data_IF_826305700474
#
_entry.id   IF_826305700474
#
_cell.length_a   1.000
_cell.length_b   1.000
_cell.length_c   1.000
_cell.angle_alpha   90.00
_cell.angle_beta   90.00
_cell.angle_gamma   90.00
#
_symmetry.space_group_name_H-M   'P 1'
#
loop_
_entity.id
_entity.type
_entity.pdbx_description
1 polymer ?
#
# COMPACT_ATOMS: atom_id res chain seq x y z
N UNK A 1 -9.52 -5.01 3.33
CA UNK A 1 -8.28 -4.33 2.94
C UNK A 1 -8.58 -2.22 3.87
N UNK A 2 -7.64 -1.68 4.57
CA UNK A 2 -7.60 -0.40 5.15
C UNK A 2 -6.55 0.05 4.50
N UNK A 3 -6.46 1.29 4.31
CA UNK A 3 -5.33 2.31 3.78
C UNK A 3 -5.15 3.28 5.26
N UNK A 4 -3.77 3.18 5.64
CA UNK A 4 -3.22 3.94 6.88
C UNK A 4 -2.03 4.31 6.02
N UNK A 5 -2.32 5.78 6.69
CA UNK A 5 -0.87 7.02 5.61
C UNK A 5 -0.46 7.40 7.09
N UNK A 6 0.78 8.02 7.05
CA UNK A 6 1.63 9.09 7.94
C UNK A 6 1.89 9.97 6.86
N UNK A 7 1.42 11.25 6.82
CA UNK A 7 1.89 12.97 6.56
C UNK A 7 3.16 13.02 7.60
N UNK A 8 4.43 12.90 6.80
CA UNK A 8 5.40 13.53 7.14
C UNK A 8 5.63 15.11 7.40
N UNK A 9 5.88 15.55 8.13
CA UNK A 9 5.77 17.29 7.88
C UNK A 9 7.04 17.80 7.15
N UNK A 10 6.85 18.47 5.99
CA UNK A 10 7.59 19.07 5.20
C UNK A 10 7.63 18.41 3.43
N UNK A 11 6.63 16.90 3.86
CA UNK A 11 5.86 16.60 2.37
C UNK A 11 4.99 16.81 1.90
N UNK A 12 5.12 17.65 0.49
CA UNK A 12 3.82 17.93 0.17
C UNK A 12 2.58 17.12 0.17
N UNK A 13 1.22 17.76 -0.12
CA UNK A 13 0.95 18.84 0.13
C UNK A 13 0.98 19.27 1.81
N UNK A 14 1.72 20.31 2.49
CA UNK A 14 2.01 20.59 3.55
C UNK A 14 0.63 21.47 4.13
N UNK A 15 -0.15 21.78 3.26
CA UNK A 15 -1.36 22.74 3.43
C UNK A 15 -2.68 22.35 2.98
N UNK A 16 -2.57 21.24 3.23
CA UNK A 16 -3.87 20.35 3.21
C UNK A 16 -4.53 20.29 4.33
N UNK A 17 -5.18 20.51 4.91
CA UNK A 17 -6.16 20.30 6.14
C UNK A 17 -6.27 18.77 6.34
N UNK A 18 -5.15 18.04 5.94
CA UNK A 18 -5.56 16.86 6.21
C UNK A 18 -6.81 16.36 7.44
N UNK A 19 -7.67 15.38 7.27
CA UNK A 19 -8.56 14.59 7.91
C UNK A 19 -7.91 14.21 9.18
N UNK A 20 -8.44 13.23 10.12
CA UNK A 20 -8.19 12.58 11.18
C UNK A 20 -7.22 11.64 10.27
N UNK A 21 -5.54 11.73 10.29
CA UNK A 21 -4.61 11.06 10.26
C UNK A 21 -4.74 9.42 10.62
N UNK A 22 -5.24 8.35 10.12
CA UNK A 22 -5.15 7.33 10.61
C UNK A 22 -3.50 6.89 11.01
N UNK A 23 -3.10 6.93 12.12
CA UNK A 23 -1.98 6.73 12.68
C UNK A 23 -1.96 5.73 12.51
N UNK A 24 -0.90 5.04 13.64
CA UNK A 24 -0.62 3.68 13.63
C UNK A 24 -1.61 2.72 14.30
N UNK A 25 -1.53 1.42 13.75
CA UNK A 25 -3.20 0.50 14.33
C UNK A 25 -3.13 0.57 15.86
N UNK A 26 -4.41 0.65 16.19
CA UNK A 26 -4.21 0.85 17.67
C UNK A 26 -5.05 -0.51 18.09
N UNK A 27 -5.27 -0.41 19.19
CA UNK A 27 -6.10 -1.48 19.88
C UNK A 27 -6.93 -1.98 19.56
N UNK A 28 -8.15 -0.98 18.66
CA UNK A 28 -9.65 -1.12 18.73
C UNK A 28 -9.79 -2.15 17.19
N UNK A 29 -8.58 -1.71 16.61
CA UNK A 29 -8.49 -2.08 15.13
C UNK A 29 -8.17 -3.61 15.02
N UNK A 30 -7.00 -3.42 16.14
CA UNK A 30 -6.65 -5.02 16.41
C UNK A 30 -8.04 -5.88 17.08
N UNK A 31 -8.52 -5.34 17.99
CA UNK A 31 -9.68 -6.65 18.33
C UNK A 31 -10.97 -5.83 17.26
N UNK A 32 -10.93 -5.34 16.39
CA UNK A 32 -11.32 -5.50 14.99
C UNK A 32 -11.19 -6.39 13.78
N UNK A 33 -9.64 -6.81 14.05
CA UNK A 33 -9.46 -8.54 13.45
C UNK A 33 -8.80 -8.34 12.02
N UNK A 34 -7.64 -7.34 12.55
CA UNK A 34 -6.50 -7.32 12.02
C UNK A 34 -5.34 -8.44 11.54
N UNK A 35 -4.65 -8.78 10.73
CA UNK A 35 -4.28 -10.19 10.91
C UNK A 35 -2.57 -9.52 9.81
N UNK A 36 -2.85 -8.65 9.73
CA UNK A 36 -1.48 -8.13 9.13
C UNK A 36 -1.26 -6.81 8.26
N UNK A 37 -0.02 -5.93 8.56
CA UNK A 37 0.09 -5.22 7.35
C UNK A 37 1.54 -5.27 6.38
N UNK A 38 1.36 -4.09 5.45
CA UNK A 38 2.72 -4.36 4.80
C UNK A 38 2.71 -2.73 4.17
N UNK A 39 3.78 -2.37 3.41
CA UNK A 39 3.92 -1.08 3.08
C UNK A 39 2.93 -0.87 1.60
N UNK A 40 2.83 0.55 1.74
CA UNK A 40 2.18 1.15 0.33
C UNK A 40 3.71 1.78 -0.14
N UNK A 41 2.75 2.71 -1.12
CA UNK A 41 3.82 3.62 -2.16
C UNK A 41 4.76 3.98 -1.78
N UNK A 42 5.43 4.72 -2.37
CA UNK A 42 6.67 6.04 -2.18
C UNK A 42 5.95 7.22 -1.21
N UNK A 43 6.86 8.21 -1.13
CA UNK A 43 6.11 9.21 -0.21
C UNK A 43 5.56 10.57 -1.20
N UNK A 44 4.33 10.56 -0.69
CA UNK A 44 4.36 11.82 -1.54
C UNK A 44 5.19 12.98 -2.14
N UNK A 45 5.99 13.15 -1.46
CA UNK A 45 7.25 13.89 -2.06
C UNK A 45 7.72 13.41 -3.06
N UNK A 46 7.77 12.31 -3.33
CA UNK A 46 8.35 11.67 -4.19
C UNK A 46 7.69 12.03 -5.93
N UNK A 47 6.93 12.62 -6.04
CA UNK A 47 5.66 12.62 -6.89
C UNK A 47 5.49 11.27 -7.83
N UNK A 48 5.74 10.52 -7.13
CA UNK A 48 5.55 8.90 -7.74
C UNK A 48 3.87 8.63 -7.86
N UNK A 49 2.95 9.40 -7.72
CA UNK A 49 1.41 9.45 -8.09
C UNK A 49 0.20 10.32 -6.82
N UNK A 50 -0.84 9.59 -6.70
CA UNK A 50 -1.77 10.82 -5.82
C UNK A 50 -2.40 9.55 -4.71
N UNK A 51 -3.04 10.45 -3.80
CA UNK A 51 -3.95 9.88 -2.13
C UNK A 51 -4.83 10.64 -2.39
N UNK A 52 -5.58 9.64 -2.36
CA UNK A 52 -7.40 10.28 -1.66
C UNK A 52 -8.09 9.11 -0.75
N UNK A 53 -8.09 9.92 0.30
CA UNK A 53 -8.91 8.99 1.20
C UNK A 53 -9.98 10.01 1.77
N UNK A 54 -11.16 8.79 2.10
CA UNK A 54 -12.52 9.64 2.51
C UNK A 54 -13.08 10.65 1.78
N UNK A 55 -12.81 10.84 0.50
CA UNK A 55 -12.80 12.02 -0.60
C UNK A 55 -12.06 13.02 -0.26
N UNK A 56 -11.18 13.18 0.64
CA UNK A 56 -10.15 14.47 0.76
C UNK A 56 -9.18 13.96 -0.14
N UNK A 57 -8.51 14.87 -1.15
CA UNK A 57 -7.07 14.35 -1.82
C UNK A 57 -6.29 14.98 -1.10
N UNK A 58 -5.62 14.10 -0.82
CA UNK A 58 -3.96 14.15 0.20
C UNK A 58 -3.07 14.61 -1.16
N UNK A 59 -2.95 14.04 -2.20
CA UNK A 59 -2.20 14.30 -3.37
C UNK A 59 -3.07 14.15 -4.62
N UNK A 60 -3.09 15.00 -5.11
CA UNK A 60 -3.70 14.70 -6.70
C UNK A 60 -3.74 13.73 -7.56
N UNK A 61 -4.82 12.40 -8.05
CA UNK A 61 -4.81 11.45 -8.90
C UNK A 61 -4.47 11.81 -10.03
N UNK A 62 -3.46 10.74 -10.98
CA UNK A 62 -2.95 11.30 -12.02
C UNK A 62 -3.66 10.15 -12.87
N UNK A 63 -4.14 9.98 -14.06
CA UNK A 63 -4.85 9.14 -14.96
C UNK A 63 -4.11 8.02 -15.59
N UNK A 64 -2.85 8.74 -15.56
CA UNK A 64 -1.94 7.41 -16.17
C UNK A 64 -1.42 6.65 -15.48
N UNK A 65 -1.14 6.58 -14.05
CA UNK A 65 -0.83 5.57 -13.04
C UNK A 65 -1.56 4.48 -12.67
N UNK A 66 -0.77 3.39 -12.06
CA UNK A 66 -1.34 2.17 -11.51
C UNK A 66 -2.47 2.68 -10.00
N UNK A 67 -3.71 2.53 -9.70
CA UNK A 67 -4.03 2.33 -8.67
C UNK A 67 -5.02 1.68 -7.45
N UNK A 68 -4.21 1.46 -7.23
CA UNK A 68 -4.74 0.74 -5.71
C UNK A 68 -6.04 1.91 -5.02
N UNK A 69 -7.27 1.26 -5.07
CA UNK A 69 -8.57 1.22 -4.87
C UNK A 69 -9.43 0.17 -4.08
N UNK A 70 -9.35 1.05 -2.60
CA UNK A 70 -10.27 0.33 -1.95
C UNK A 70 -11.69 0.84 -1.62
N UNK A 71 -12.61 -0.13 -1.39
CA UNK A 71 -13.93 0.38 -1.45
C UNK A 71 -14.29 0.47 0.20
N UNK A 72 -15.79 0.74 0.29
CA UNK A 72 -16.45 0.57 1.89
C UNK A 72 -16.62 -1.12 1.92
N UNK A 73 -16.13 -2.27 1.45
CA UNK A 73 -16.26 -3.67 2.08
C UNK A 73 -15.11 -3.86 2.49
N UNK A 74 -13.79 -3.09 1.83
CA UNK A 74 -12.71 -3.56 2.24
C UNK A 74 -12.01 -4.19 0.96
N UNK A 75 -13.06 -4.05 -0.18
CA UNK A 75 -12.07 -5.04 -1.83
C UNK A 75 -11.40 -3.54 -1.94
N UNK A 76 -10.24 -4.48 -2.50
CA UNK A 76 -9.35 -4.38 -3.65
C UNK A 76 -9.25 -4.40 -4.91
N UNK A 77 -9.12 -3.33 -5.67
CA UNK A 77 -9.30 -2.92 -7.26
C UNK A 77 -7.87 -2.32 -7.44
N UNK A 78 -7.06 -2.90 -8.38
CA UNK A 78 -5.81 -1.98 -9.04
C UNK A 78 -6.09 -1.86 -10.15
N UNK A 79 -6.12 -0.16 -10.61
CA UNK A 79 -6.77 0.14 -12.24
C UNK A 79 -5.69 0.88 -12.73
N UNK A 80 -5.01 0.85 -13.62
CA UNK A 80 -4.49 1.61 -14.89
C UNK A 80 -4.99 2.88 -15.88
N UNK A 81 -4.43 3.91 -15.82
CA UNK A 81 -5.05 5.16 -16.51
C UNK A 81 -6.11 5.60 -16.81
N UNK A 82 -6.79 5.23 -15.75
CA UNK A 82 -8.32 6.01 -14.91
C UNK A 82 -8.64 6.35 -13.70
N UNK A 83 -7.54 6.97 -13.28
CA UNK A 83 -7.34 7.45 -11.86
C UNK A 83 -7.84 6.78 -10.39
N UNK A 84 -8.52 5.68 -10.34
CA UNK A 84 -9.22 4.93 -9.67
C UNK A 84 -10.17 4.14 -10.15
N UNK A 85 -10.60 3.61 -9.06
CA UNK A 85 -12.10 3.01 -9.21
C UNK A 85 -13.07 4.06 -8.41
N UNK A 86 -14.29 4.58 -9.09
CA UNK A 86 -15.54 5.08 -8.58
C UNK A 86 -16.05 3.90 -7.47
N UNK A 87 -16.44 5.32 -6.79
CA UNK A 87 -17.16 4.60 -5.19
C UNK A 87 -16.05 4.07 -4.29
N UNK A 88 -14.42 4.37 -4.32
CA UNK A 88 -13.37 3.71 -3.10
C UNK A 88 -13.98 5.16 -2.22
N UNK A 89 -13.30 4.43 -0.96
CA UNK A 89 -13.05 4.94 0.19
C UNK A 89 -11.47 5.61 0.20
N UNK A 90 -10.54 5.00 -0.47
CA UNK A 90 -8.80 4.97 -0.62
C UNK A 90 -8.56 4.58 -1.48
N UNK A 91 -7.83 5.65 -2.63
CA UNK A 91 -7.20 5.35 -3.80
C UNK A 91 -5.68 6.01 -3.58
N UNK A 92 -5.02 4.80 -3.97
CA UNK A 92 -3.16 5.02 -3.54
C UNK A 92 -2.53 5.27 -5.03
N UNK A 93 -2.06 5.82 -5.24
CA UNK A 93 -1.17 5.66 -6.76
C UNK A 93 0.49 5.72 -6.38
N UNK A 94 1.07 4.77 -7.27
CA UNK A 94 2.20 4.52 -7.06
C UNK A 94 3.20 4.22 -9.04
N UNK A 95 3.51 4.70 -9.45
CA UNK A 95 4.06 4.90 -10.81
C UNK A 95 3.28 3.65 -11.93
N UNK A 96 3.88 3.45 -12.69
CA UNK A 96 2.70 2.65 -13.94
C UNK A 96 2.45 1.47 -13.43
N UNK A 97 1.74 0.59 -13.94
CA UNK A 97 1.18 -0.39 -13.85
C UNK A 97 2.33 -1.35 -14.34
N UNK A 98 2.49 -2.90 -13.58
CA UNK A 98 3.43 -3.73 -13.73
C UNK A 98 3.01 -4.99 -14.53
N UNK A 99 1.66 -5.18 -13.78
CA UNK A 99 0.71 -5.87 -14.73
C UNK A 99 -0.68 -5.57 -15.00
N UNK A 100 -0.92 -6.02 -16.42
CA UNK A 100 -2.31 -5.79 -17.01
C UNK A 100 -2.47 -6.85 -17.76
N UNK A 101 -3.70 -7.33 -17.77
CA UNK A 101 -4.48 -8.38 -17.97
C UNK A 101 -3.74 -9.85 -18.24
N UNK A 102 -2.89 -10.10 -16.91
CA UNK A 102 -2.10 -11.56 -16.55
C UNK A 102 -0.79 -11.37 -17.30
N UNK A 103 -0.83 -10.41 -17.68
CA UNK A 103 0.66 -10.46 -18.52
C UNK A 103 1.59 -8.78 -17.80
N UNK A 104 2.85 -8.92 -18.27
CA UNK A 104 3.51 -8.01 -18.10
C UNK A 104 3.45 -6.69 -18.61
N UNK A 105 2.62 -5.30 -17.95
CA UNK A 105 2.28 -4.29 -18.87
C UNK A 105 3.71 -3.31 -19.79
N UNK A 106 2.90 -2.94 -21.09
CA UNK A 106 3.80 -2.17 -21.75
C UNK A 106 4.61 -1.48 -21.32
N UNK A 107 4.08 -0.65 -19.96
CA UNK A 107 4.83 0.81 -19.24
C UNK A 107 6.18 -0.41 -18.79
N UNK A 108 6.19 -1.74 -18.21
CA UNK A 108 7.39 -2.24 -17.46
C UNK A 108 8.34 -3.11 -18.81
N UNK A 109 7.98 -2.90 -20.06
CA UNK A 109 8.33 -3.33 -20.95
C UNK A 109 9.27 -2.25 -21.65
N UNK A 110 8.96 -1.34 -21.61
CA UNK A 110 9.27 -0.15 -22.34
C UNK A 110 10.22 1.31 -21.47
N UNK A 111 9.61 1.43 -20.08
CA UNK A 111 10.01 2.44 -19.51
C UNK A 111 11.41 2.38 -19.62
N UNK A 112 12.09 3.25 -19.15
CA UNK A 112 13.73 2.97 -18.19
C UNK A 112 13.60 2.74 -16.75
N UNK A 113 14.69 1.96 -16.49
CA UNK A 113 14.89 1.42 -15.01
C UNK A 113 14.58 2.70 -14.07
N UNK A 114 15.14 3.78 -14.16
CA UNK A 114 15.48 4.88 -13.40
C UNK A 114 14.22 5.32 -12.78
N UNK A 115 12.98 5.47 -14.11
CA UNK A 115 11.68 5.62 -14.09
C UNK A 115 10.48 4.60 -13.02
N UNK A 116 11.71 3.79 -12.22
CA UNK A 116 10.93 2.86 -11.68
C UNK A 116 11.39 2.89 -10.24
N UNK A 117 11.20 4.19 -9.62
CA UNK A 117 11.68 4.59 -8.38
C UNK A 117 13.00 5.36 -8.13
N UNK A 118 13.44 6.36 -7.46
CA UNK A 118 14.54 6.83 -7.01
C UNK A 118 15.13 5.74 -6.12
N UNK A 119 16.59 5.38 -6.75
CA UNK A 119 17.51 4.30 -6.42
C UNK A 119 18.27 4.47 -5.53
N UNK A 120 18.86 4.30 -4.20
CA UNK A 120 19.66 4.27 -3.42
C UNK A 120 20.57 4.08 -4.37
N UNK A 121 22.03 5.12 -4.73
CA UNK A 121 23.40 4.55 -4.90
C UNK A 121 23.12 4.78 -6.20
N UNK A 122 22.23 5.06 -7.07
CA UNK A 122 22.36 5.32 -8.68
C UNK A 122 22.30 3.49 -9.18
N UNK A 123 21.42 2.42 -7.85
CA UNK A 123 21.63 0.93 -8.65
C UNK A 123 20.06 0.97 -9.19
N UNK A 124 20.01 -0.01 -10.15
CA UNK A 124 18.89 -0.62 -11.34
C UNK A 124 18.35 -1.49 -10.42
N UNK A 125 19.31 -2.34 -9.63
CA UNK A 125 18.41 -3.34 -8.94
C UNK A 125 18.19 -3.20 -7.34
N UNK A 126 17.64 -3.19 -6.73
CA UNK A 126 17.17 -2.95 -5.55
C UNK A 126 15.95 -4.40 -4.96
N UNK A 127 16.27 -4.16 -3.21
CA UNK A 127 14.45 -5.30 -3.05
C UNK A 127 13.53 -4.23 -3.25
N UNK A 128 12.68 -5.04 -3.83
CA UNK A 128 11.15 -4.18 -4.07
C UNK A 128 10.15 -5.17 -3.58
N UNK A 129 8.68 -4.34 -3.34
CA UNK A 129 7.74 -4.93 -3.10
C UNK A 129 6.75 -4.85 -3.96
N UNK A 130 5.62 -5.35 -3.97
CA UNK A 130 4.32 -4.97 -5.48
C UNK A 130 3.27 -5.68 -4.86
N UNK A 131 2.08 -4.98 -5.59
CA UNK A 131 0.83 -5.74 -5.10
C UNK A 131 -0.03 -6.09 -6.11
N UNK A 132 -0.06 -7.10 -5.92
CA UNK A 132 -1.53 -7.82 -7.20
C UNK A 132 -2.62 -8.12 -6.84
N UNK A 133 -3.59 -8.28 -7.81
CA UNK A 133 -5.02 -8.76 -7.82
C UNK A 133 -5.13 -9.97 -8.60
N UNK A 134 -5.67 -10.94 -8.30
CA UNK A 134 -6.26 -12.07 -8.99
C UNK A 134 -7.28 -12.10 -9.74
N UNK A 135 -7.84 -13.20 -10.48
CA UNK A 135 -8.62 -13.45 -11.32
C UNK A 135 -9.79 -13.59 -9.96
N UNK A 136 -10.11 -13.76 -9.43
CA UNK A 136 -10.53 -14.60 -7.72
C UNK A 136 -10.97 -12.78 -7.20
N UNK A 137 -9.92 -12.37 -7.07
CA UNK A 137 -10.05 -10.60 -6.29
C UNK A 137 -8.87 -10.83 -5.00
N UNK A 138 -8.19 -11.96 -4.76
CA UNK A 138 -7.23 -12.47 -3.67
C UNK A 138 -6.30 -11.69 -4.19
N UNK A 139 -5.75 -10.68 -3.07
CA UNK A 139 -4.84 -10.05 -2.92
C UNK A 139 -3.57 -10.25 -2.08
N UNK A 140 -1.84 -10.40 -3.71
CA UNK A 140 -0.78 -10.69 -3.31
C UNK A 140 -0.20 -9.62 -3.14
N UNK A 141 0.49 -9.81 -2.23
CA UNK A 141 1.71 -8.94 -1.80
C UNK A 141 3.28 -10.26 -2.42
N UNK A 142 3.96 -9.79 -3.15
CA UNK A 142 5.08 -10.05 -3.53
C UNK A 142 6.49 -9.02 -3.24
N UNK A 143 7.16 -9.37 -2.54
CA UNK A 143 8.53 -8.76 -2.24
C UNK A 143 9.67 -9.37 -2.12
N UNK A 144 10.71 -8.62 -2.07
CA UNK A 144 12.03 -9.39 -1.85
C UNK A 144 12.94 -8.42 -1.50
N UNK A 145 13.79 -9.01 -0.56
CA UNK A 145 15.33 -8.53 -0.18
C UNK A 145 16.42 -8.47 -0.94
N UNK A 146 16.62 -9.38 -1.71
CA UNK A 146 17.45 -9.77 -3.04
C UNK A 146 17.05 -8.48 -4.20
N UNK A 147 18.19 -7.91 -4.58
CA UNK A 147 18.03 -6.47 -5.50
C UNK A 147 17.22 -7.21 -6.79
N UNK A 148 16.51 -6.64 -7.27
CA UNK A 148 15.58 -6.94 -8.73
C UNK A 148 15.81 -6.09 -9.22
N UNK A 149 14.76 -6.02 -10.41
CA UNK A 149 14.32 -4.89 -11.19
C UNK A 149 13.52 -4.97 -11.25
N UNK A 150 12.58 -4.09 -11.71
CA UNK A 150 10.83 -3.85 -11.76
C UNK A 150 10.39 -5.40 -12.47
N UNK A 151 11.03 -5.19 -13.87
CA UNK A 151 10.47 -6.30 -14.89
C UNK A 151 10.19 -7.42 -13.98
N UNK A 152 11.64 -8.04 -12.66
CA UNK A 152 11.86 -9.13 -12.71
C UNK A 152 10.63 -9.52 -11.37
N UNK A 153 10.47 -8.36 -10.69
CA UNK A 153 9.26 -8.18 -9.44
C UNK A 153 7.93 -8.30 -10.42
N UNK A 154 7.44 -7.50 -11.54
CA UNK A 154 6.36 -7.76 -12.59
C UNK A 154 6.12 -9.39 -12.86
N UNK A 155 6.93 -10.14 -13.25
CA UNK A 155 7.22 -11.44 -13.35
C UNK A 155 7.00 -12.53 -12.56
N UNK A 156 7.58 -12.30 -11.24
CA UNK A 156 6.84 -12.51 -9.74
C UNK A 156 5.58 -12.52 -9.48
N UNK A 157 4.94 -11.28 -9.89
CA UNK A 157 3.57 -11.24 -9.77
C UNK A 157 2.08 -11.58 -10.49
N UNK A 158 3.01 -12.14 -11.95
CA UNK A 158 2.09 -13.07 -13.34
C UNK A 158 2.40 -14.26 -12.72
N UNK A 159 3.52 -14.55 -11.68
CA UNK A 159 3.64 -16.31 -11.69
C UNK A 159 3.01 -15.96 -10.48
N UNK A 160 2.70 -15.57 -9.98
CA UNK A 160 1.72 -15.15 -8.59
C UNK A 160 0.47 -15.68 -8.97
N UNK A 161 -0.22 -14.98 -9.63
CA UNK A 161 -1.70 -15.17 -10.56
C UNK A 161 -1.94 -13.60 -10.78
N UNK A 162 -1.29 -12.66 -10.57
CA UNK A 162 -1.88 -11.24 -10.97
C UNK A 162 -2.46 -11.32 -12.10
N UNK A 163 -3.95 -10.67 -12.07
CA UNK A 163 -4.00 -10.21 -13.44
C UNK A 163 -3.94 -8.52 -13.75
N UNK A 164 -3.63 -7.87 -12.07
CA UNK A 164 -2.97 -6.59 -12.61
C UNK A 164 -2.48 -6.17 -11.27
N UNK A 165 -1.36 -5.50 -11.55
CA UNK A 165 -0.52 -4.89 -10.32
C UNK A 165 0.30 -3.79 -10.15
N UNK A 166 0.81 -3.41 -9.42
CA UNK A 166 1.64 -2.21 -9.30
C UNK A 166 2.88 -2.44 -8.03
N UNK A 167 3.57 -1.46 -8.24
CA UNK A 167 4.74 -1.22 -7.35
C UNK A 167 4.53 -0.75 -6.34
N UNK A 168 5.18 -1.20 -5.08
CA UNK A 168 4.87 -0.27 -3.96
C UNK A 168 6.44 0.03 -3.07
N UNK A 169 6.81 0.68 -2.14
CA UNK A 169 7.46 1.08 -1.98
C UNK A 169 9.12 0.33 -2.50
N UNK A 170 10.30 0.66 -2.15
CA UNK A 170 11.43 -0.17 -2.43
C UNK A 170 12.94 0.37 -1.72
N UNK A 171 13.77 -0.03 -1.37
CA UNK A 171 15.09 -0.20 -1.12
C UNK A 171 14.50 -1.07 0.31
N UNK A 172 16.32 -1.79 0.72
CA UNK A 172 16.74 -2.27 1.75
C UNK A 172 15.55 -2.20 2.99
N UNK A 173 14.92 -0.85 3.63
CA UNK A 173 14.28 -0.29 4.76
C UNK A 173 12.57 -0.11 4.39
N UNK A 174 12.01 -0.58 3.07
CA UNK A 174 10.94 -0.44 2.83
C UNK A 174 10.12 -2.17 1.91
N UNK A 175 10.52 -3.24 1.78
CA UNK A 175 9.63 -3.97 1.70
C UNK A 175 9.43 -4.82 2.88
N UNK A 176 7.95 -4.82 3.67
CA UNK A 176 8.17 -5.23 4.88
C UNK A 176 6.73 -5.46 5.00
N UNK A 177 6.57 -7.01 5.87
CA UNK A 177 4.83 -7.45 6.18
C UNK A 177 5.17 -8.17 7.24
N UNK A 178 4.29 -7.50 7.84
CA UNK A 178 3.94 -8.11 9.06
C UNK A 178 2.72 -8.96 9.15
N UNK A 179 2.56 -10.01 9.88
CA UNK A 179 1.40 -11.53 9.59
C UNK A 179 1.47 -11.35 11.69
N UNK A 180 -0.10 -11.36 11.52
CA UNK A 180 -0.49 -12.05 13.21
C UNK A 180 -0.37 -13.29 12.88
N UNK A 181 0.30 -13.74 13.76
CA UNK A 181 0.36 -15.45 13.91
C UNK A 181 -0.37 -15.82 15.36
N UNK A 182 -0.87 -15.16 16.07
CA UNK A 182 -0.66 -16.12 17.57
C UNK A 182 -1.74 -14.84 17.98
N UNK A 183 -3.83 -15.01 17.14
CA UNK A 183 -4.19 -13.79 17.43
C UNK A 183 -5.22 -14.12 18.68
N UNK A 184 -4.83 -15.19 19.52
CA UNK A 184 -5.28 -15.70 20.83
C UNK A 184 -4.66 -15.25 21.52
N UNK A 185 -3.45 -14.54 21.57
CA UNK A 185 -2.52 -14.31 22.62
C UNK A 185 -2.41 -12.76 22.81
N UNK A 186 -2.45 -12.20 23.48
CA UNK A 186 -2.04 -10.63 23.76
C UNK A 186 -0.76 -10.70 24.63
N UNK A 187 0.19 -9.39 24.39
CA UNK A 187 0.07 -8.66 23.27
C UNK A 187 -0.28 -9.18 22.02
N UNK A 188 -0.81 -8.31 21.28
CA UNK A 188 -1.05 -9.26 19.49
C UNK A 188 0.51 -8.50 19.21
N UNK A 189 1.00 -8.72 18.39
CA UNK A 189 2.47 -8.97 17.71
C UNK A 189 2.20 -9.07 16.24
N UNK A 190 2.88 -8.48 15.03
CA UNK A 190 3.04 -8.64 14.11
C UNK A 190 4.77 -9.49 14.00
N UNK A 191 4.88 -10.70 13.14
CA UNK A 191 5.86 -11.09 13.01
C UNK A 191 6.15 -11.45 11.39
N UNK A 192 7.59 -10.99 11.25
CA UNK A 192 7.99 -11.30 9.98
C UNK A 192 7.84 -12.29 8.96
N UNK A 193 7.74 -12.25 8.04
CA UNK A 193 7.33 -13.13 6.78
C UNK A 193 8.47 -13.15 5.86
N UNK A 194 9.59 -12.08 5.36
CA UNK A 194 10.54 -12.30 4.40
C UNK A 194 11.86 -12.70 5.25
N UNK A 195 12.04 -12.95 4.35
CA UNK A 195 13.68 -13.33 4.70
C UNK A 195 14.52 -12.11 4.53
N UNK A 196 15.10 -12.30 5.79
CA UNK A 196 16.29 -10.57 5.75
C UNK A 196 15.76 -9.66 5.69
N UNK A 197 14.42 -9.49 5.81
CA UNK A 197 13.80 -8.32 6.66
C UNK A 197 14.45 -7.52 7.54
N UNK A 198 14.64 -6.12 7.31
CA UNK A 198 15.24 -5.43 8.12
C UNK A 198 14.74 -4.68 9.42
N UNK A 199 12.92 -4.39 8.69
CA UNK A 199 12.14 -3.91 9.24
C UNK A 199 11.62 -4.54 10.49
N UNK A 200 11.20 -3.56 11.75
CA UNK A 200 10.43 -4.38 12.33
C UNK A 200 9.02 -4.76 12.39
N UNK A 201 8.47 -5.48 12.10
CA UNK A 201 7.06 -6.03 11.39
C UNK A 201 6.17 -5.01 12.55
N UNK A 202 6.37 -4.83 14.02
CA UNK A 202 5.70 -4.18 14.72
C UNK A 202 5.72 -2.36 14.42
N UNK A 203 6.28 -1.99 13.87
CA UNK A 203 6.21 -0.71 13.37
C UNK A 203 5.26 0.09 13.08
N UNK A 204 4.44 -0.83 12.44
CA UNK A 204 2.82 -0.17 12.21
C UNK A 204 2.06 -0.08 13.59
N UNK A 205 2.30 -0.79 14.36
CA UNK A 205 1.81 -0.34 15.66
C UNK A 205 2.76 1.07 16.71
N UNK A 206 3.62 1.80 15.87
CA UNK A 206 3.56 2.89 16.39
C UNK A 206 4.03 3.95 15.66
N UNK A 207 4.69 5.05 15.59
CA UNK A 207 4.67 5.53 13.89
C UNK A 207 5.42 5.34 13.29
N UNK A 208 5.10 4.63 11.72
CA UNK A 208 5.79 3.85 10.86
C UNK A 208 6.48 5.22 9.76
N UNK A 209 5.84 6.30 9.73
CA UNK A 209 6.65 7.17 9.05
C UNK A 209 6.50 6.85 8.00
N UNK A 210 5.63 6.49 7.15
CA UNK A 210 5.02 6.18 5.90
C UNK A 210 3.83 5.21 6.14
N UNK A 211 2.75 5.95 4.69
CA UNK A 211 2.10 4.63 4.30
C UNK A 211 1.90 3.34 4.20
N UNK A 212 0.77 2.66 4.45
CA UNK A 212 1.01 1.10 4.79
C UNK A 212 -0.43 0.94 4.29
N UNK A 213 -0.47 -0.82 3.64
CA UNK A 213 -1.93 -1.03 3.82
C UNK A 213 -1.86 -2.14 4.97
N UNK A 214 -3.44 -2.39 5.66
CA UNK A 214 -3.79 -3.09 6.66
C UNK A 214 -4.81 -3.95 6.02
N UNK A 215 -4.74 -5.61 6.35
CA UNK A 215 -5.40 -6.64 5.80
C UNK A 215 -6.20 -6.79 6.95
N UNK A 216 -7.30 -7.21 7.42
CA UNK A 216 -8.16 -7.34 7.95
C UNK A 216 -9.09 -8.93 7.63
N UNK A 217 -9.22 -10.08 8.89
CA UNK A 217 -9.88 -11.21 9.12
C UNK A 217 -11.61 -11.26 8.75
N UNK A 218 -12.05 -10.26 8.47
CA UNK A 218 -13.57 -10.16 8.56
C UNK A 218 -13.40 -8.66 7.51
N UNK A 219 -14.55 -8.48 6.62
CA UNK A 219 -14.90 -7.43 5.92
C UNK A 219 -15.75 -6.85 7.26
N UNK A 220 -14.92 -5.50 7.55
CA UNK A 220 -15.42 -4.63 8.57
C UNK A 220 -16.38 -3.72 7.87
N UNK A 221 -17.42 -3.53 8.57
CA UNK A 221 -18.79 -2.71 8.03
C UNK A 221 -17.97 -1.05 7.97
N UNK A 222 -17.77 -0.75 6.59
CA UNK A 222 -16.83 0.93 6.22
C UNK A 222 -16.99 1.60 7.47
N UNK A 223 -18.61 1.61 8.19
CA UNK A 223 -18.60 2.98 9.02
C UNK A 223 -17.77 2.83 10.60
N UNK A 224 -16.87 1.94 10.68
CA UNK A 224 -15.74 1.74 11.86
C UNK A 224 -14.56 2.56 11.57
N UNK A 225 -14.63 2.28 10.55
CA UNK A 225 -13.08 2.66 10.47
C UNK A 225 -13.08 4.32 9.06
N UNK A 226 -13.90 4.42 8.74
CA UNK A 226 -14.01 5.43 7.63
C UNK A 226 -15.41 6.41 8.64
N UNK A 227 -15.85 6.17 9.79
CA UNK A 227 -17.08 7.03 10.19
C UNK A 227 -16.77 7.89 11.30
N UNK A 228 -16.08 6.95 12.42
CA UNK A 228 -15.60 7.79 13.57
C UNK A 228 -14.89 8.80 13.76
N UNK A 229 -14.52 9.55 12.81
CA UNK A 229 -13.52 10.88 12.94
C UNK A 229 -15.00 11.89 12.97
N UNK A 230 -15.85 11.78 12.78
CA UNK A 230 -17.16 12.98 12.78
C UNK A 230 -17.86 12.74 14.34
N UNK A 231 -17.96 11.67 15.07
CA UNK A 231 -18.47 11.22 16.22
C UNK A 231 -17.86 12.12 17.84
N UNK A 232 -16.73 12.59 17.68
CA UNK A 232 -16.40 12.89 19.02
C UNK A 232 -15.99 14.42 18.63
N UNK A 233 -16.94 15.05 18.19
CA UNK A 233 -17.68 16.75 18.84
C UNK A 233 -18.86 16.51 18.78
N UNK A 234 -19.08 16.66 20.07
CA UNK A 234 -20.17 17.22 20.66
C UNK A 234 -20.12 15.69 22.29
N UNK A 235 -19.42 16.53 22.96
CA UNK A 235 -19.72 16.16 24.87
C UNK A 235 -19.00 16.98 25.57
#
# INVERSE_FOLDING_TARGET
MVFGYHVVPGDPPTNVSLGPQEGPINRFELAAGVVGAFNAGYKMAAKAGGVSVNGVVLSPLLPHLATASIDRSGDLKITSGVGGAPGSVAQVQNLNALVENSKLSQSVLSTPWYDWGGVVNNQPLQPRSGLGVDANGNVEYVATMSPVSALELAAALVKAGAVTAMALDMNPSWPEIGVETQPEHHPVGFTTTLPGEWANPNRYFSSPGRSFFVVMARPLHARLYYGSAGALRNG
#
